data_IF_157521433271
#
_entry.id   IF_157521433271
#
_cell.length_a   1.000
_cell.length_b   1.000
_cell.length_c   1.000
_cell.angle_alpha   90.00
_cell.angle_beta   90.00
_cell.angle_gamma   90.00
#
_symmetry.space_group_name_H-M   'P 1'
#
loop_
_entity.id
_entity.type
_entity.pdbx_description
1 polymer ?
#
# COMPACT_ATOMS: atom_id res chain seq x y z
N UNK A 1 34.44 -15.90 -41.40
CA UNK A 1 35.10 -16.89 -40.47
C UNK A 1 34.12 -17.43 -39.45
N UNK A 2 34.10 -18.79 -39.67
CA UNK A 2 33.15 -20.02 -38.39
C UNK A 2 34.03 -18.90 -37.19
N UNK A 3 32.77 -18.99 -36.15
CA UNK A 3 33.24 -19.45 -34.67
C UNK A 3 32.32 -20.41 -33.92
N UNK A 4 32.59 -21.15 -33.53
CA UNK A 4 31.82 -22.64 -32.83
C UNK A 4 32.45 -22.13 -31.87
N UNK A 5 31.76 -22.36 -30.75
CA UNK A 5 30.90 -23.11 -29.73
C UNK A 5 31.72 -22.59 -28.37
N UNK A 6 31.67 -22.37 -27.35
CA UNK A 6 31.84 -22.92 -26.00
C UNK A 6 30.86 -22.92 -25.02
N UNK A 7 30.19 -23.36 -24.29
CA UNK A 7 28.98 -23.60 -23.73
C UNK A 7 30.30 -23.93 -22.15
N UNK A 8 29.71 -22.95 -21.19
CA UNK A 8 30.41 -22.86 -19.50
C UNK A 8 29.10 -22.96 -19.03
N UNK A 9 28.71 -23.96 -17.84
CA UNK A 9 27.77 -24.33 -17.44
C UNK A 9 27.74 -23.11 -16.46
N UNK A 10 26.76 -22.02 -15.65
CA UNK A 10 27.11 -21.39 -14.71
C UNK A 10 25.96 -22.43 -13.44
N UNK A 11 26.63 -23.29 -12.22
CA UNK A 11 26.04 -23.75 -11.40
C UNK A 11 27.37 -23.04 -10.27
N UNK A 12 27.06 -22.52 -8.97
CA UNK A 12 27.62 -22.38 -8.07
C UNK A 12 26.53 -21.41 -6.57
N UNK A 13 25.74 -22.06 -6.20
CA UNK A 13 25.03 -21.72 -4.97
C UNK A 13 26.45 -21.26 -4.10
N UNK A 14 26.68 -20.36 -3.81
CA UNK A 14 27.67 -19.75 -2.22
C UNK A 14 26.79 -18.52 -1.97
N UNK A 15 26.70 -18.87 -0.95
CA UNK A 15 26.20 -18.22 0.68
C UNK A 15 27.77 -18.44 1.12
N UNK A 16 28.20 -16.95 1.12
CA UNK A 16 29.80 -16.65 2.19
C UNK A 16 29.39 -16.42 3.36
N UNK A 17 30.12 -17.13 4.67
CA UNK A 17 29.72 -16.90 5.59
C UNK A 17 30.97 -15.96 6.04
N UNK A 18 30.88 -14.47 6.63
CA UNK A 18 31.35 -13.42 6.91
C UNK A 18 32.13 -13.99 8.42
N UNK A 19 33.56 -14.45 8.18
CA UNK A 19 33.87 -14.59 9.41
C UNK A 19 35.20 -13.18 9.91
N UNK A 20 34.80 -12.52 10.49
CA UNK A 20 35.60 -11.64 11.18
C UNK A 20 36.30 -12.06 12.20
N UNK A 21 37.70 -12.73 11.58
CA UNK A 21 38.93 -12.99 12.29
C UNK A 21 39.33 -11.31 13.13
N UNK A 22 39.39 -10.95 14.38
CA UNK A 22 39.88 -9.98 14.72
C UNK A 22 41.24 -10.63 15.50
N UNK A 23 42.09 -9.77 15.23
CA UNK A 23 44.19 -9.86 15.19
C UNK A 23 43.93 -9.20 16.66
N UNK A 24 44.07 -10.03 17.84
CA UNK A 24 44.37 -9.37 18.98
C UNK A 24 45.88 -8.58 18.86
N UNK A 25 45.78 -7.52 18.86
CA UNK A 25 46.90 -6.32 19.73
C UNK A 25 46.96 -6.04 20.98
N UNK A 26 48.44 -6.83 21.05
CA UNK A 26 49.08 -6.59 22.35
C UNK A 26 49.73 -5.52 22.79
N UNK A 27 49.14 -4.56 24.05
CA UNK A 27 50.08 -3.18 24.43
C UNK A 27 49.50 -3.08 25.77
N UNK A 28 50.60 -2.60 26.44
CA UNK A 28 50.91 -2.96 28.04
C UNK A 28 50.30 -2.37 28.95
N UNK A 29 49.98 -2.78 30.44
CA UNK A 29 49.79 -2.68 31.64
C UNK A 29 49.88 -1.18 32.04
N UNK A 30 48.92 0.01 32.29
CA UNK A 30 49.07 0.68 33.41
C UNK A 30 47.96 1.28 34.42
N UNK A 31 48.11 1.34 35.94
CA UNK A 31 47.21 1.20 36.91
C UNK A 31 46.14 1.91 36.87
N UNK A 32 44.82 1.73 37.73
CA UNK A 32 43.77 1.49 37.76
C UNK A 32 44.13 3.14 38.95
N UNK A 33 42.50 3.93 38.96
CA UNK A 33 42.40 4.53 39.99
C UNK A 33 41.27 4.03 40.24
N UNK A 34 40.83 3.88 41.66
CA UNK A 34 39.40 3.44 41.80
C UNK A 34 38.52 4.68 41.73
N UNK A 35 37.32 4.56 41.33
CA UNK A 35 35.90 5.74 41.17
C UNK A 35 35.00 4.53 42.05
N UNK A 36 34.68 5.12 42.95
CA UNK A 36 33.84 5.21 43.94
C UNK A 36 32.59 5.06 43.15
N UNK A 37 31.79 3.80 43.06
CA UNK A 37 30.40 3.77 42.54
C UNK A 37 29.26 4.21 43.43
N UNK A 38 28.93 5.48 43.22
CA UNK A 38 27.48 5.88 44.33
C UNK A 38 26.38 5.61 43.79
N UNK A 39 25.75 4.00 44.14
CA UNK A 39 24.75 3.78 44.00
C UNK A 39 23.53 4.83 44.03
N UNK A 40 23.29 5.60 43.42
CA UNK A 40 21.57 6.82 43.47
C UNK A 40 20.89 5.18 43.22
N UNK A 41 20.43 5.05 44.57
CA UNK A 41 18.92 4.57 44.56
C UNK A 41 17.92 5.20 44.30
N UNK A 42 17.18 5.52 43.18
CA UNK A 42 16.40 6.02 43.51
C UNK A 42 15.52 6.18 41.62
N UNK A 43 14.48 5.65 41.56
CA UNK A 43 13.61 5.98 40.55
C UNK A 43 13.73 5.80 39.15
N UNK A 44 13.55 5.08 38.04
CA UNK A 44 12.63 4.30 37.24
C UNK A 44 12.16 3.62 37.38
N UNK A 45 10.30 4.42 37.29
CA UNK A 45 9.81 4.14 35.53
C UNK A 45 8.91 5.31 35.41
N UNK A 46 9.30 6.12 34.49
CA UNK A 46 8.52 6.96 33.33
C UNK A 46 9.04 7.07 32.11
N UNK A 47 9.02 5.71 31.98
CA UNK A 47 9.38 5.36 30.33
C UNK A 47 8.09 4.61 29.35
N UNK A 48 6.87 4.55 30.20
CA UNK A 48 5.83 3.54 29.30
C UNK A 48 4.48 4.08 29.19
N UNK A 49 4.36 5.59 29.30
CA UNK A 49 3.36 6.33 28.91
C UNK A 49 2.89 6.77 27.08
N UNK A 50 3.86 6.55 26.29
CA UNK A 50 3.54 6.47 25.29
C UNK A 50 3.71 5.43 24.22
N UNK A 51 2.61 4.36 24.84
CA UNK A 51 2.24 3.59 23.73
C UNK A 51 0.52 3.36 23.54
N UNK A 52 0.65 3.64 22.38
CA UNK A 52 -0.21 3.34 21.24
C UNK A 52 -2.15 4.36 22.26
N UNK A 53 -2.24 5.30 21.96
CA UNK A 53 -3.82 5.81 22.06
C UNK A 53 -4.13 4.93 19.82
N UNK A 54 -3.92 3.92 20.03
CA UNK A 54 -4.43 3.26 19.01
C UNK A 54 -5.89 2.88 19.49
N UNK A 55 -6.88 3.76 18.81
CA UNK A 55 -8.40 3.76 19.33
C UNK A 55 -8.79 2.64 18.38
N UNK A 56 -9.23 1.94 19.05
CA UNK A 56 -10.28 0.64 18.29
C UNK A 56 -10.93 0.98 17.06
N UNK A 57 -10.32 1.32 15.89
CA UNK A 57 -11.36 1.61 14.63
C UNK A 57 -12.36 0.39 14.64
N UNK A 58 -13.50 1.54 15.06
CA UNK A 58 -15.21 0.33 15.43
C UNK A 58 -14.98 0.14 13.70
N UNK A 59 -14.80 -1.16 13.18
CA UNK A 59 -15.27 -1.32 11.70
C UNK A 59 -16.67 -0.99 11.14
N UNK A 60 -16.74 0.30 10.42
CA UNK A 60 -18.22 0.61 10.41
C UNK A 60 -19.17 -0.55 9.14
N UNK A 61 -20.10 -0.57 9.79
CA UNK A 61 -20.65 -1.71 9.05
C UNK A 61 -21.14 -1.26 7.63
N UNK A 62 -20.44 -1.61 6.42
CA UNK A 62 -20.49 -1.20 4.95
C UNK A 62 -21.94 -1.94 4.57
N UNK A 63 -22.61 -1.04 4.09
CA UNK A 63 -24.46 -1.93 3.45
C UNK A 63 -24.43 -2.51 2.27
N UNK A 64 -23.65 -1.50 1.32
CA UNK A 64 -23.35 -1.83 0.01
C UNK A 64 -21.34 -1.63 0.10
N UNK A 65 -20.93 -2.95 -0.57
CA UNK A 65 -19.69 -2.80 -0.78
C UNK A 65 -19.56 -3.66 -2.19
N UNK A 66 -19.59 -1.96 -2.87
CA UNK A 66 -19.24 -2.44 -4.50
C UNK A 66 -17.78 -2.87 -5.17
N UNK A 67 -17.31 -2.98 -4.17
CA UNK A 67 -15.86 -4.22 -4.73
C UNK A 67 -15.25 -4.54 -3.06
N UNK A 68 -15.69 -5.60 -2.37
CA UNK A 68 -15.82 -6.46 -1.05
C UNK A 68 -14.07 -6.79 -1.10
N UNK A 69 -13.41 -7.56 -2.50
CA UNK A 69 -12.39 -7.97 -2.42
C UNK A 69 -11.28 -7.08 -3.14
N UNK A 70 -11.71 -5.87 -2.96
CA UNK A 70 -10.61 -4.67 -3.41
C UNK A 70 -9.34 -4.51 -2.46
N UNK A 71 -8.32 -4.41 -3.52
CA UNK A 71 -7.30 -3.81 -2.90
C UNK A 71 -6.96 -2.88 -2.42
N UNK A 72 -7.38 -2.02 -1.07
CA UNK A 72 -7.59 -0.60 -0.84
C UNK A 72 -6.31 -0.02 0.19
N UNK A 73 -5.17 -0.40 0.08
CA UNK A 73 -4.10 -0.21 1.12
C UNK A 73 -3.96 1.51 0.96
N UNK A 74 -3.94 1.80 1.94
CA UNK A 74 -3.54 3.26 2.76
C UNK A 74 -2.42 3.53 2.63
N UNK A 75 -1.37 2.78 3.15
CA UNK A 75 0.02 3.25 3.63
C UNK A 75 0.16 3.45 4.81
N UNK A 76 -0.48 3.65 5.55
CA UNK A 76 -0.59 4.07 6.85
C UNK A 76 0.64 3.24 7.85
N UNK A 77 1.96 4.39 7.98
CA UNK A 77 2.60 4.36 8.64
C UNK A 77 4.07 3.50 8.03
N UNK A 78 3.66 2.98 7.09
CA UNK A 78 4.42 1.95 6.45
C UNK A 78 4.96 2.89 4.85
N UNK A 79 4.18 4.12 4.59
CA UNK A 79 4.78 4.70 3.30
C UNK A 79 6.06 4.97 2.76
N UNK A 80 6.70 4.89 3.66
CA UNK A 80 8.37 5.35 3.11
C UNK A 80 9.09 4.24 3.25
N UNK A 81 8.82 2.94 3.78
CA UNK A 81 9.24 1.50 3.71
C UNK A 81 8.57 1.17 2.68
N UNK A 82 7.35 1.16 1.95
CA UNK A 82 6.90 0.89 0.76
C UNK A 82 7.66 1.27 -0.27
N UNK A 83 7.43 2.84 -0.42
CA UNK A 83 8.42 3.40 -1.61
C UNK A 83 10.26 2.78 -1.57
N UNK A 84 10.91 2.74 -0.43
CA UNK A 84 12.24 2.21 -0.17
C UNK A 84 11.81 0.78 -1.38
N UNK A 85 11.26 -0.27 -0.90
CA UNK A 85 11.02 -1.87 -1.54
C UNK A 85 10.74 -1.42 -2.85
N UNK A 86 9.78 -0.87 -3.24
CA UNK A 86 9.30 -0.06 -4.48
C UNK A 86 10.34 0.10 -5.62
N UNK A 87 11.61 0.79 -4.97
CA UNK A 87 12.91 1.40 -5.41
C UNK A 87 13.80 0.49 -5.91
N UNK A 88 13.68 -0.45 -4.48
CA UNK A 88 14.79 -1.65 -4.78
C UNK A 88 14.37 -2.76 -5.82
N UNK A 89 13.21 -2.88 -5.18
CA UNK A 89 12.37 -4.02 -6.09
C UNK A 89 12.27 -4.00 -7.81
N UNK A 90 12.30 -5.14 -8.43
CA UNK A 90 12.11 -5.06 -10.02
C UNK A 90 10.23 -4.59 -9.99
N UNK A 91 9.60 -4.20 -9.63
CA UNK A 91 8.00 -4.39 -9.56
C UNK A 91 7.70 -3.26 -10.40
N UNK A 92 8.24 -1.87 -10.70
CA UNK A 92 8.30 -1.15 -12.11
C UNK A 92 8.11 -2.05 -13.28
N UNK A 93 8.96 -2.68 -13.44
CA UNK A 93 9.74 -3.10 -14.59
C UNK A 93 8.54 -4.67 -14.87
N UNK A 94 8.18 -4.99 -13.62
CA UNK A 94 7.44 -6.26 -13.71
C UNK A 94 6.09 -5.70 -14.24
N UNK A 95 5.40 -4.67 -13.68
CA UNK A 95 4.65 -4.03 -14.06
C UNK A 95 4.48 -3.91 -15.26
N UNK A 96 5.01 -3.28 -16.09
CA UNK A 96 5.57 -2.84 -17.36
C UNK A 96 5.54 -4.06 -18.25
N UNK A 97 5.74 -5.34 -18.03
CA UNK A 97 5.24 -6.68 -18.45
C UNK A 97 4.35 -7.21 -18.70
N UNK A 98 3.83 -6.90 -17.52
CA UNK A 98 2.31 -7.68 -17.22
C UNK A 98 0.98 -7.17 -17.88
N UNK A 99 1.34 -5.80 -18.69
CA UNK A 99 -0.39 -5.20 -18.92
C UNK A 99 0.59 -5.29 -20.89
N UNK A 100 -0.85 -5.41 -21.62
CA UNK A 100 -1.07 -4.94 -22.75
C UNK A 100 -1.30 -3.51 -23.25
N UNK A 101 -0.09 -2.73 -23.19
CA UNK A 101 -0.32 -1.39 -23.55
C UNK A 101 0.30 -0.40 -22.63
N UNK A 102 0.29 -1.16 -21.37
CA UNK A 102 0.33 -0.46 -20.17
C UNK A 102 1.91 0.86 -20.43
N UNK A 103 2.71 0.05 -20.60
CA UNK A 103 4.25 0.37 -21.12
C UNK A 103 3.93 1.98 -21.84
N UNK A 104 3.28 1.68 -22.76
CA UNK A 104 2.94 2.26 -23.54
C UNK A 104 2.05 3.46 -23.25
N UNK A 105 1.26 3.65 -22.37
CA UNK A 105 0.34 4.26 -21.79
C UNK A 105 1.54 5.19 -20.81
N UNK A 106 1.96 4.28 -19.94
CA UNK A 106 3.29 5.10 -18.88
C UNK A 106 3.95 5.90 -19.92
N UNK A 107 5.01 5.53 -20.87
CA UNK A 107 5.63 6.60 -21.66
C UNK A 107 4.82 7.66 -22.14
N UNK A 108 4.13 7.53 -22.51
CA UNK A 108 2.80 9.01 -23.38
C UNK A 108 2.27 9.55 -22.21
N UNK A 109 2.52 9.66 -20.90
CA UNK A 109 2.00 10.31 -19.78
C UNK A 109 3.06 10.71 -19.37
N UNK A 110 4.40 9.95 -19.13
CA UNK A 110 5.60 10.95 -18.82
C UNK A 110 6.32 11.67 -19.82
N UNK A 111 5.60 11.63 -21.32
CA UNK A 111 6.04 12.46 -21.95
C UNK A 111 5.22 13.98 -21.98
N UNK A 112 4.06 13.54 -21.74
CA UNK A 112 2.91 14.62 -21.17
C UNK A 112 3.17 15.19 -20.79
N UNK A 113 3.58 14.93 -19.04
CA UNK A 113 3.88 15.42 -17.86
C UNK A 113 4.80 16.41 -18.48
N UNK A 114 6.42 15.69 -18.99
CA UNK A 114 7.69 17.03 -19.22
C UNK A 114 7.36 17.90 -20.33
N UNK A 115 6.12 17.63 -20.95
CA UNK A 115 5.54 18.71 -21.77
C UNK A 115 5.01 19.93 -21.14
N UNK A 116 4.17 19.93 -20.03
CA UNK A 116 3.30 20.35 -19.22
C UNK A 116 4.36 22.28 -18.83
N UNK A 117 5.64 21.45 -18.26
CA UNK A 117 6.65 22.83 -17.51
C UNK A 117 5.89 23.24 -16.07
N UNK A 118 4.99 22.49 -15.43
CA UNK A 118 4.36 23.32 -15.04
C UNK A 118 5.12 22.30 -13.33
N UNK A 119 5.35 23.03 -11.96
CA UNK A 119 5.92 23.03 -11.10
C UNK A 119 4.98 21.77 -10.09
N UNK A 120 5.86 21.04 -9.65
CA UNK A 120 5.13 20.06 -8.76
C UNK A 120 4.38 20.70 -7.48
N UNK A 121 3.66 20.44 -6.51
CA UNK A 121 3.14 20.24 -5.22
C UNK A 121 4.67 19.91 -4.42
N UNK A 122 4.64 20.82 -3.45
CA UNK A 122 5.91 20.37 -2.13
C UNK A 122 5.21 18.39 -1.89
N UNK A 123 6.54 17.83 -1.69
CA UNK A 123 7.14 16.22 -1.53
C UNK A 123 6.21 15.47 -2.78
N UNK A 124 6.00 16.00 -3.68
CA UNK A 124 5.18 15.12 -5.49
C UNK A 124 6.61 15.26 -5.80
N UNK A 125 6.23 13.65 -6.88
CA UNK A 125 7.64 13.71 -7.71
C UNK A 125 6.73 13.63 -9.05
N UNK A 126 7.86 13.04 -10.12
CA UNK A 126 7.34 12.97 -11.03
C UNK A 126 6.55 11.80 -11.30
N UNK A 127 6.92 10.57 -10.84
CA UNK A 127 6.08 9.44 -10.79
C UNK A 127 4.83 9.92 -10.08
N UNK A 128 4.45 10.48 -9.18
CA UNK A 128 3.53 11.12 -8.77
C UNK A 128 2.09 11.43 -9.81
N UNK A 129 3.00 12.62 -10.43
CA UNK A 129 2.21 12.93 -11.64
C UNK A 129 1.98 12.13 -12.58
N UNK A 130 2.98 11.16 -13.26
CA UNK A 130 2.89 10.33 -14.03
C UNK A 130 1.60 9.44 -14.03
N UNK A 131 1.73 8.53 -12.76
CA UNK A 131 0.70 8.22 -11.79
C UNK A 131 -0.76 8.62 -12.16
N UNK A 132 -0.92 9.43 -12.20
CA UNK A 132 -2.36 10.62 -11.92
C UNK A 132 -2.32 10.46 -13.80
N UNK A 133 -1.39 10.47 -14.21
CA UNK A 133 -2.05 10.95 -16.04
C UNK A 133 -2.13 9.34 -16.58
N UNK A 134 -1.71 8.53 -15.81
CA UNK A 134 -1.58 7.06 -16.44
C UNK A 134 -3.47 6.52 -16.48
N UNK A 135 -3.70 7.12 -15.06
CA UNK A 135 -4.82 6.33 -14.77
C UNK A 135 -6.03 7.35 -15.62
N UNK A 136 -5.42 8.91 -15.80
CA UNK A 136 -6.50 9.39 -15.82
C UNK A 136 -6.67 9.90 -17.83
N UNK A 137 -5.68 9.15 -18.58
CA UNK A 137 -5.71 8.91 -20.05
C UNK A 137 -6.02 8.29 -20.44
N UNK A 138 -6.69 6.84 -20.13
CA UNK A 138 -6.71 5.51 -20.29
C UNK A 138 -7.48 4.65 -20.09
N UNK A 139 -8.51 4.76 -20.67
CA UNK A 139 -10.18 4.00 -20.10
C UNK A 139 -9.09 2.46 -20.07
N UNK A 140 -8.94 1.99 -20.93
CA UNK A 140 -8.40 0.12 -20.85
C UNK A 140 -7.17 -0.17 -19.75
N UNK A 141 -6.54 1.18 -19.33
CA UNK A 141 -5.61 1.08 -18.43
C UNK A 141 -6.47 1.24 -16.79
N UNK A 142 -7.48 1.98 -16.75
CA UNK A 142 -8.09 2.36 -15.51
C UNK A 142 -8.77 0.98 -15.28
N UNK A 143 -9.85 0.16 -16.82
CA UNK A 143 -10.48 -1.05 -16.31
C UNK A 143 -9.50 -2.42 -15.89
N UNK A 144 -8.34 -2.30 -16.74
CA UNK A 144 -7.57 -3.66 -15.94
C UNK A 144 -7.18 -3.35 -14.67
N UNK A 145 -6.71 -2.06 -14.35
CA UNK A 145 -6.34 -1.73 -12.64
C UNK A 145 -7.33 -2.12 -12.00
N UNK A 146 -8.65 -1.77 -12.13
CA UNK A 146 -9.85 -2.05 -11.24
C UNK A 146 -10.16 -3.63 -11.35
N UNK A 147 -9.91 -3.76 -12.36
CA UNK A 147 -10.30 -5.30 -12.35
C UNK A 147 -8.96 -6.30 -11.66
N UNK A 148 -7.90 -6.03 -11.24
CA UNK A 148 -6.70 -6.51 -10.93
C UNK A 148 -6.80 -6.17 -9.01
N UNK A 149 -7.19 -4.80 -9.11
CA UNK A 149 -7.78 -4.29 -7.78
C UNK A 149 -8.91 -5.69 -6.83
N UNK A 150 -9.89 -5.98 -7.33
CA UNK A 150 -10.88 -6.59 -7.50
C UNK A 150 -10.75 -8.17 -7.36
N UNK A 151 -9.27 -8.35 -7.79
CA UNK A 151 -9.22 -10.13 -7.82
C UNK A 151 -7.90 -10.38 -7.22
N UNK A 152 -7.37 -9.49 -6.94
CA UNK A 152 -6.08 -9.41 -6.17
C UNK A 152 -5.49 -9.73 -4.37
N UNK A 153 -6.80 -9.21 -3.88
CA UNK A 153 -6.98 -9.09 -2.23
C UNK A 153 -6.80 -10.48 -1.48
N UNK A 154 -6.43 -10.89 -0.95
CA UNK A 154 -6.64 -12.04 -0.54
C UNK A 154 -5.23 -12.09 0.47
N UNK A 155 -4.78 -13.34 0.74
CA UNK A 155 -3.48 -13.63 1.67
C UNK A 155 -2.49 -12.47 1.26
N UNK A 156 -1.27 -12.29 1.85
CA UNK A 156 0.25 -10.84 1.24
C UNK A 156 0.66 -12.27 0.32
N UNK A 157 0.75 -13.81 0.23
CA UNK A 157 1.12 -14.49 -0.90
C UNK A 157 0.41 -13.83 -2.10
N UNK A 158 -1.10 -14.41 -2.12
CA UNK A 158 -1.85 -13.55 -3.30
C UNK A 158 -1.36 -12.49 -3.63
N UNK A 159 -1.62 -11.40 -2.75
CA UNK A 159 -0.84 -10.28 -3.31
C UNK A 159 0.29 -10.26 -4.32
N UNK A 160 1.16 -10.69 -3.43
CA UNK A 160 2.19 -10.92 -4.34
C UNK A 160 2.11 -11.42 -5.38
N UNK A 161 1.59 -12.25 -6.05
CA UNK A 161 1.72 -12.99 -7.40
C UNK A 161 0.82 -12.62 -8.46
N UNK A 162 -0.51 -12.06 -7.63
CA UNK A 162 -1.42 -11.56 -8.66
C UNK A 162 -1.48 -10.45 -8.49
N UNK A 163 -1.17 -9.85 -7.75
CA UNK A 163 -1.70 -7.87 -7.60
C UNK A 163 0.09 -7.25 -8.74
N UNK A 164 -0.52 -7.33 -9.99
CA UNK A 164 0.58 -7.23 -10.58
C UNK A 164 0.72 -5.33 -10.49
N UNK A 165 -0.39 -4.54 -10.44
CA UNK A 165 -0.30 -2.87 -10.26
C UNK A 165 0.28 -2.24 -8.79
N UNK A 166 1.32 -3.25 -8.43
CA UNK A 166 1.99 -2.46 -7.11
C UNK A 166 2.43 -1.04 -7.12
N UNK A 167 2.83 -0.80 -8.03
CA UNK A 167 3.44 0.42 -8.55
C UNK A 167 2.63 1.65 -8.48
N UNK A 168 1.55 1.32 -9.61
CA UNK A 168 0.74 2.27 -9.84
C UNK A 168 -0.38 2.47 -8.85
N UNK A 169 -0.53 1.35 -7.60
CA UNK A 169 -1.60 1.59 -7.12
C UNK A 169 -0.81 2.70 -5.75
N UNK A 170 0.36 2.03 -5.25
CA UNK A 170 1.20 3.07 -4.58
C UNK A 170 0.97 4.47 -4.78
N UNK A 171 1.60 4.74 -5.88
CA UNK A 171 1.97 6.37 -6.50
C UNK A 171 0.88 7.39 -6.87
N UNK A 172 -0.35 6.20 -7.24
CA UNK A 172 -1.76 6.68 -7.20
C UNK A 172 -2.04 7.46 -5.64
N UNK A 173 -2.17 5.86 -5.09
CA UNK A 173 -2.68 6.49 -3.75
C UNK A 173 -2.46 7.88 -2.90
N UNK A 174 -0.65 7.74 -2.81
CA UNK A 174 -0.08 8.31 -1.72
C UNK A 174 -0.20 10.18 -2.60
N UNK A 175 -0.68 10.17 -4.43
CA UNK A 175 -0.51 11.36 -5.12
C UNK A 175 -1.71 11.66 -4.27
N UNK A 176 -2.94 11.48 -4.21
CA UNK A 176 -4.44 11.96 -3.53
C UNK A 176 -4.01 12.43 -2.73
N UNK A 177 -3.12 11.67 -1.68
CA UNK A 177 -3.13 12.09 0.03
C UNK A 177 -2.50 13.29 -0.49
N UNK A 178 -1.11 13.19 -1.02
CA UNK A 178 -0.30 14.51 -0.55
C UNK A 178 -1.35 15.67 -1.44
N UNK A 179 -1.87 15.67 -2.66
CA UNK A 179 -2.81 16.74 -2.84
C UNK A 179 -3.64 17.22 -1.99
N UNK A 180 -4.45 15.72 -1.05
CA UNK A 180 -5.19 16.66 -0.01
C UNK A 180 -4.32 17.06 1.26
N UNK A 181 -3.35 16.96 1.52
CA UNK A 181 -2.76 17.80 2.43
C UNK A 181 -2.45 18.75 2.22
N UNK A 182 -1.54 19.23 0.61
CA UNK A 182 -1.73 20.37 0.98
C UNK A 182 -2.93 21.57 0.41
N UNK A 183 -4.06 21.25 -0.28
CA UNK A 183 -5.17 21.41 -0.28
C UNK A 183 -5.63 21.59 1.73
N UNK A 184 -5.62 21.40 2.48
CA UNK A 184 -5.87 21.31 3.93
C UNK A 184 -4.95 22.12 4.51
N UNK A 185 -3.92 22.60 4.43
CA UNK A 185 -2.63 23.20 4.40
C UNK A 185 -3.48 24.52 3.92
N UNK A 186 -3.55 24.62 2.70
CA UNK A 186 -4.10 26.27 2.07
C UNK A 186 -5.54 26.26 2.66
N UNK A 187 -6.00 25.80 3.59
CA UNK A 187 -7.30 25.92 4.15
C UNK A 187 -8.09 26.40 2.95
N UNK A 188 -8.50 25.26 1.54
CA UNK A 188 -9.37 25.66 0.32
C UNK A 188 -10.41 24.37 1.04
N UNK A 189 -11.49 24.66 0.13
CA UNK A 189 -12.42 23.64 0.08
C UNK A 189 -12.34 22.29 0.81
N UNK A 190 -12.60 21.73 1.65
CA UNK A 190 -12.59 20.36 2.55
C UNK A 190 -13.43 19.14 1.86
N UNK A 191 -14.24 19.71 1.39
CA UNK A 191 -14.95 18.17 0.12
C UNK A 191 -15.41 19.17 -1.47
N UNK A 192 -15.39 17.90 -1.86
CA UNK A 192 -15.97 18.34 -3.66
C UNK A 192 -17.34 17.71 -3.78
N UNK A 193 -18.03 18.41 -4.24
CA UNK A 193 -19.09 17.36 -4.97
C UNK A 193 -19.30 17.57 -6.14
N UNK A 194 -18.79 16.32 -6.74
CA UNK A 194 -18.45 15.50 -8.15
C UNK A 194 -19.76 14.63 -8.57
N UNK A 195 -19.56 14.27 -9.83
CA UNK A 195 -20.37 13.40 -10.27
C UNK A 195 -20.00 12.08 -11.04
N UNK A 196 -20.41 11.14 -11.25
CA UNK A 196 -20.30 9.77 -11.35
C UNK A 196 -21.14 8.92 -11.86
N UNK A 197 -20.86 8.59 -12.65
CA UNK A 197 -22.05 7.57 -14.01
C UNK A 197 -21.59 5.71 -14.06
N UNK A 198 -22.51 5.56 -13.90
CA UNK A 198 -22.17 3.67 -13.57
C UNK A 198 -23.45 3.12 -15.11
N UNK A 199 -23.00 2.83 -15.95
CA UNK A 199 -24.01 2.27 -16.90
C UNK A 199 -24.10 0.67 -16.67
N UNK A 200 -25.35 0.46 -17.13
CA UNK A 200 -25.95 -1.05 -16.56
C UNK A 200 -25.83 -1.44 -15.41
N UNK A 201 -25.53 -0.43 -14.54
CA UNK A 201 -25.74 -1.05 -12.87
C UNK A 201 -27.02 -0.43 -12.35
N UNK A 202 -27.89 -0.88 -12.08
CA UNK A 202 -29.06 -0.26 -11.32
C UNK A 202 -29.08 -0.38 -9.45
N UNK A 203 -28.57 0.39 -8.71
CA UNK A 203 -27.79 0.51 -7.33
C UNK A 203 -29.32 1.17 -6.80
N UNK A 204 -29.88 0.32 -5.64
CA UNK A 204 -30.96 0.75 -5.24
C UNK A 204 -30.34 0.58 -3.79
N UNK A 205 -30.14 1.53 -2.74
CA UNK A 205 -29.81 1.79 -1.67
C UNK A 205 -30.40 2.79 -0.84
N UNK A 206 -31.05 2.46 0.41
CA UNK A 206 -32.23 3.38 0.94
C UNK A 206 -31.10 4.24 1.70
N UNK A 207 -31.76 5.28 2.47
CA UNK A 207 -31.01 6.54 2.75
C UNK A 207 -30.53 6.22 4.16
N UNK A 208 -29.35 6.99 4.38
CA UNK A 208 -28.50 5.74 5.97
C UNK A 208 -27.51 4.74 5.44
N UNK A 209 -27.93 3.93 4.17
CA UNK A 209 -27.38 2.96 3.85
C UNK A 209 -25.58 3.42 3.73
N UNK A 210 -24.29 2.72 4.42
CA UNK A 210 -22.83 3.00 3.73
C UNK A 210 -22.47 2.55 2.68
N UNK A 211 -22.09 3.13 1.65
CA UNK A 211 -21.64 2.73 0.53
C UNK A 211 -20.16 2.47 0.40
N UNK A 212 -19.38 1.91 -0.29
CA UNK A 212 -17.61 1.79 -0.39
C UNK A 212 -18.22 1.50 -1.75
N UNK A 213 -17.32 2.18 -3.07
CA UNK A 213 -17.00 1.71 -4.48
C UNK A 213 -16.03 0.48 -4.21
N UNK A 214 -14.61 0.56 -3.59
CA UNK A 214 -13.55 -0.43 -3.15
C UNK A 214 -12.62 0.09 -4.18
N UNK A 215 -13.24 1.03 -5.21
CA UNK A 215 -11.88 1.56 -6.60
C UNK A 215 -12.28 3.02 -6.57
N UNK A 216 -10.56 3.02 -7.17
CA UNK A 216 -10.72 4.53 -7.45
C UNK A 216 -11.47 5.03 -8.23
N UNK A 217 -11.97 6.15 -7.78
CA UNK A 217 -13.23 6.97 -9.25
C UNK A 217 -12.56 7.79 -9.74
N UNK A 218 -12.81 7.72 -11.18
CA UNK A 218 -12.18 9.32 -11.62
C UNK A 218 -14.36 10.12 -11.74
N UNK A 219 -14.26 10.94 -11.37
CA UNK A 219 -15.49 11.78 -11.24
C UNK A 219 -15.22 13.23 -12.10
N UNK A 220 -16.72 13.46 -12.15
CA UNK A 220 -16.40 14.82 -12.81
C UNK A 220 -16.91 15.93 -12.08
N UNK A 221 -15.92 17.68 -11.97
CA UNK A 221 -16.88 18.58 -10.75
C UNK A 221 -17.99 19.18 -11.67
N UNK A 222 -17.88 18.95 -12.95
CA UNK A 222 -19.57 19.50 -13.74
C UNK A 222 -20.40 17.95 -13.71
N UNK A 223 -21.89 19.15 -13.15
CA UNK A 223 -22.73 18.10 -13.69
C UNK A 223 -23.36 18.06 -15.07
N UNK A 224 -22.95 16.69 -15.43
CA UNK A 224 -23.70 16.65 -16.57
C UNK A 224 -25.27 16.21 -16.29
N UNK A 225 -25.66 18.17 -17.38
CA UNK A 225 -27.41 17.83 -17.23
C UNK A 225 -27.76 16.66 -17.95
N UNK A 226 -29.07 15.89 -16.97
CA UNK A 226 -29.15 14.81 -17.37
C UNK A 226 -29.70 14.57 -19.03
N UNK A 227 -28.41 14.27 -19.32
CA UNK A 227 -29.19 14.00 -21.25
C UNK A 227 -29.60 12.53 -21.46
N UNK A 228 -30.14 12.69 -20.82
CA UNK A 228 -30.65 10.87 -21.24
C UNK A 228 -30.29 10.02 -20.36
N UNK A 229 -31.45 10.01 -19.26
CA UNK A 229 -31.68 8.61 -18.47
C UNK A 229 -31.78 7.44 -19.16
N UNK A 230 -30.58 6.90 -19.69
CA UNK A 230 -30.43 5.27 -20.09
C UNK A 230 -30.08 4.08 -18.96
N UNK A 231 -30.33 2.84 -19.26
CA UNK A 231 -29.95 2.14 -17.96
C UNK A 231 -28.85 2.15 -17.59
N UNK A 232 -29.02 2.90 -16.33
CA UNK A 232 -27.27 3.78 -15.66
C UNK A 232 -28.28 4.11 -14.36
N UNK A 233 -26.71 4.06 -13.36
CA UNK A 233 -27.00 4.84 -11.92
C UNK A 233 -25.96 6.16 -11.41
N UNK A 234 -26.64 6.99 -11.82
CA UNK A 234 -25.68 8.54 -11.08
C UNK A 234 -25.67 8.64 -10.13
N UNK A 235 -24.58 9.41 -9.64
CA UNK A 235 -24.36 9.69 -8.15
C UNK A 235 -23.86 11.18 -8.52
N UNK A 236 -24.76 11.73 -7.05
CA UNK A 236 -23.77 13.01 -7.13
C UNK A 236 -22.72 12.43 -5.60
N UNK A 237 -21.72 13.18 -5.49
CA UNK A 237 -20.98 12.60 -4.52
C UNK A 237 -20.75 13.87 -3.73
N UNK A 238 -20.15 14.21 -2.30
CA UNK A 238 -19.30 15.18 -1.60
C UNK A 238 -18.39 14.00 -1.15
N UNK A 239 -17.06 14.52 -1.56
CA UNK A 239 -16.44 13.44 -1.33
C UNK A 239 -15.01 14.72 -0.53
N UNK A 240 -14.44 13.84 0.77
CA UNK A 240 -14.05 14.73 1.86
C UNK A 240 -12.24 14.38 1.49
N UNK A 241 -11.95 13.15 0.53
CA UNK A 241 -10.70 12.97 0.52
C UNK A 241 -10.21 12.56 -1.11
N UNK A 242 -11.68 12.84 -1.59
CA UNK A 242 -11.08 13.15 -3.71
C UNK A 242 -10.28 14.21 -3.97
N UNK A 243 -8.85 13.99 -4.52
CA UNK A 243 -8.10 15.15 -5.08
C UNK A 243 -8.51 15.58 -6.18
N UNK A 244 -8.96 16.93 -6.80
CA UNK A 244 -8.93 17.90 -7.83
C UNK A 244 -7.40 17.36 -8.56
N UNK A 245 -7.25 16.81 -9.80
CA UNK A 245 -6.17 16.42 -10.62
C UNK A 245 -5.97 17.50 -12.16
N UNK A 246 -6.46 18.67 -12.24
CA UNK A 246 -7.18 19.64 -13.31
C UNK A 246 -5.30 19.96 -13.61
N UNK A 247 -4.52 19.84 -12.29
CA UNK A 247 -3.29 20.66 -12.88
C UNK A 247 -2.49 19.50 -13.67
N UNK A 248 -2.74 18.28 -13.57
CA UNK A 248 -1.83 17.17 -14.03
C UNK A 248 -2.66 16.77 -15.31
N UNK A 249 -4.27 16.32 -15.22
CA UNK A 249 -4.89 15.90 -16.56
C UNK A 249 -5.76 16.76 -17.09
N UNK A 250 -5.65 16.64 -18.45
CA UNK A 250 -6.70 17.72 -19.21
C UNK A 250 -7.85 17.05 -19.22
N UNK A 251 -8.69 16.28 -18.28
CA UNK A 251 -9.79 16.59 -17.60
C UNK A 251 -10.40 17.11 -16.51
N UNK A 252 -11.16 17.80 -16.00
CA UNK A 252 -11.58 18.35 -15.25
C UNK A 252 -12.40 17.45 -13.68
N UNK A 253 -11.02 16.50 -13.46
CA UNK A 253 -11.64 15.68 -12.77
C UNK A 253 -11.31 15.83 -11.55
N UNK A 254 -11.72 14.96 -10.40
CA UNK A 254 -11.62 14.73 -8.98
C UNK A 254 -11.10 13.08 -9.06
N UNK A 255 -9.98 12.66 -8.45
CA UNK A 255 -9.61 11.34 -8.33
C UNK A 255 -10.40 10.91 -6.35
N UNK A 256 -11.07 10.20 -6.29
CA UNK A 256 -12.01 9.42 -5.30
C UNK A 256 -10.75 8.55 -5.37
N UNK A 257 -10.13 8.40 -3.44
CA UNK A 257 -9.46 6.61 -3.37
C UNK A 257 -10.44 5.56 -3.38
N UNK A 258 -9.85 4.30 -3.02
CA UNK A 258 -10.79 3.62 -2.86
C UNK A 258 -11.58 3.29 -1.54
N UNK A 259 -11.08 3.44 -0.37
CA UNK A 259 -11.10 3.27 1.10
C UNK A 259 -11.84 4.51 1.40
N UNK A 260 -12.58 5.37 0.59
CA UNK A 260 -13.55 6.22 1.08
C UNK A 260 -14.80 5.65 1.70
N UNK A 261 -15.69 5.83 2.19
CA UNK A 261 -17.14 5.88 2.43
C UNK A 261 -18.11 7.09 2.39
N UNK A 262 -19.47 6.39 2.04
CA UNK A 262 -20.36 7.11 1.81
C UNK A 262 -21.32 6.87 2.20
N UNK A 263 -22.28 8.08 3.17
CA UNK A 263 -23.67 7.66 3.17
C UNK A 263 -24.83 8.41 2.41
N UNK A 264 -25.62 7.53 2.02
CA UNK A 264 -26.93 7.75 1.21
C UNK A 264 -27.54 8.76 1.81
N UNK A 265 -27.62 10.06 1.42
CA UNK A 265 -28.48 11.12 2.12
C UNK A 265 -29.87 11.53 0.91
N UNK A 266 -29.65 10.79 -0.10
CA UNK A 266 -30.60 11.05 -0.79
C UNK A 266 -31.19 10.06 -2.26
N UNK A 267 -31.83 9.95 -2.25
CA UNK A 267 -32.12 8.83 -3.84
C UNK A 267 -33.58 9.08 -4.24
N UNK A 268 -33.44 8.89 -5.64
CA UNK A 268 -34.03 8.95 -6.55
C UNK A 268 -34.57 7.63 -7.66
N UNK A 269 -35.47 7.31 -7.63
CA UNK A 269 -35.41 6.02 -8.82
C UNK A 269 -36.80 6.01 -10.19
N UNK A 270 -36.00 5.95 -10.82
CA UNK A 270 -37.00 5.73 -12.32
C UNK A 270 -36.51 4.34 -13.24
N UNK A 271 -37.92 4.54 -14.14
CA UNK A 271 -37.78 2.78 -14.87
C UNK A 271 -36.75 3.56 -16.11
N UNK A 272 -36.25 4.82 -15.92
CA UNK A 272 -34.54 4.93 -17.01
C UNK A 272 -33.29 4.98 -16.56
N UNK A 273 -33.46 4.62 -15.24
CA UNK A 273 -32.26 4.93 -14.19
C UNK A 273 -32.77 5.46 -12.79
N UNK A 274 -31.16 5.03 -11.77
CA UNK A 274 -31.49 5.65 -10.63
C UNK A 274 -30.40 6.57 -10.41
N UNK A 275 -30.67 7.63 -8.97
CA UNK A 275 -30.42 8.26 -8.92
C UNK A 275 -29.76 8.46 -7.64
N UNK A 276 -28.06 8.36 -6.88
CA UNK A 276 -28.07 8.41 -5.41
C UNK A 276 -27.06 9.60 -4.88
N UNK A 277 -27.78 10.45 -4.15
CA UNK A 277 -26.46 11.42 -3.26
C UNK A 277 -26.04 11.04 -2.46
N UNK A 278 -24.56 11.08 -1.88
CA UNK A 278 -23.75 10.19 -0.97
C UNK A 278 -23.08 11.10 -0.69
N UNK A 279 -22.64 11.33 0.53
CA UNK A 279 -21.96 12.36 1.29
C UNK A 279 -20.52 11.65 2.62
N UNK A 280 -19.74 11.53 2.14
CA UNK A 280 -18.31 10.96 3.31
C UNK A 280 -18.56 10.95 4.50
N UNK A 281 -18.59 9.76 5.19
CA UNK A 281 -18.21 9.37 6.30
C UNK A 281 -16.94 8.98 6.88
N UNK A 282 -16.13 9.03 6.12
CA UNK A 282 -14.66 8.48 6.86
C UNK A 282 -14.39 7.72 6.08
N UNK A 283 -13.59 6.48 6.35
CA UNK A 283 -12.55 5.52 5.80
C UNK A 283 -12.34 4.11 6.15
N UNK A 284 -12.55 3.20 5.53
CA UNK A 284 -12.21 1.81 5.78
C UNK A 284 -11.20 1.10 4.61
N UNK A 285 -10.13 0.55 5.29
CA UNK A 285 -9.31 -0.34 4.59
C UNK A 285 -9.01 -1.38 5.15
N UNK A 286 -8.99 -2.49 4.34
CA UNK A 286 -8.92 -4.15 4.81
C UNK A 286 -7.75 -4.29 4.99
N UNK A 287 -6.83 -3.65 3.65
CA UNK A 287 -5.03 -3.68 3.59
C UNK A 287 -4.53 -2.72 4.38
N UNK A 288 -3.06 -2.85 5.20
CA UNK A 288 -2.50 -2.01 5.28
C UNK A 288 -1.39 -2.57 4.96
N UNK A 289 0.01 -1.99 4.75
CA UNK A 289 1.05 -2.43 4.37
C UNK A 289 1.56 -3.84 3.55
N UNK A 290 0.56 -3.86 3.00
CA UNK A 290 0.28 -5.40 2.25
C UNK A 290 1.65 -5.78 1.59
N UNK A 291 2.04 -4.52 0.71
CA UNK A 291 3.73 -5.20 0.04
C UNK A 291 4.77 -5.68 0.54
N UNK A 292 4.75 -5.20 2.05
CA UNK A 292 5.88 -5.34 2.95
C UNK A 292 5.59 -6.67 3.63
N UNK A 293 4.02 -6.99 4.45
CA UNK A 293 4.18 -8.29 4.67
C UNK A 293 4.35 -9.39 3.65
N UNK A 294 3.97 -8.99 2.38
CA UNK A 294 4.68 -9.99 1.31
C UNK A 294 5.98 -10.00 0.84
N UNK A 295 6.82 -9.16 1.41
CA UNK A 295 7.94 -9.03 0.97
C UNK A 295 9.29 -9.38 2.49
N UNK A 296 8.64 -10.06 3.36
CA UNK A 296 8.89 -10.32 4.79
C UNK A 296 9.26 -11.68 4.22
N UNK A 297 9.91 -12.17 4.26
CA UNK A 297 10.72 -13.52 4.03
C UNK A 297 10.00 -14.15 5.87
N UNK A 298 9.28 -15.26 5.84
CA UNK A 298 9.00 -16.09 7.19
C UNK A 298 10.45 -16.56 7.30
N UNK A 299 11.02 -16.00 8.26
CA UNK A 299 12.11 -17.20 9.39
C UNK A 299 11.27 -17.81 9.84
N UNK A 300 10.48 -19.25 9.17
CA UNK A 300 10.22 -20.33 9.83
C UNK A 300 11.36 -20.30 10.70
N UNK A 301 11.65 -20.15 12.42
CA UNK A 301 12.23 -21.11 13.12
C UNK A 301 12.44 -22.32 12.80
N UNK A 302 13.39 -22.57 12.13
CA UNK A 302 14.11 -24.30 12.01
C UNK A 302 13.89 -24.68 14.22
N UNK A 303 12.88 -25.48 14.46
CA UNK A 303 12.80 -25.82 15.75
C UNK A 303 13.71 -26.21 16.07
N UNK A 304 14.56 -25.95 16.73
CA UNK A 304 15.95 -26.56 17.86
C UNK A 304 15.50 -27.74 18.09
N UNK A 305 15.96 -28.76 18.06
CA UNK A 305 16.01 -30.04 18.69
C UNK A 305 16.77 -29.90 19.31
N UNK A 306 16.63 -29.83 20.44
CA UNK A 306 17.84 -30.25 21.68
C UNK A 306 18.03 -31.54 21.63
N UNK A 307 18.50 -32.12 21.22
CA UNK A 307 19.64 -33.39 21.66
C UNK A 307 20.05 -33.18 23.23
N UNK A 308 18.97 -34.01 24.06
CA UNK A 308 19.43 -34.06 25.66
C UNK A 308 20.36 -35.32 25.40
N UNK A 309 21.52 -35.21 25.25
CA UNK A 309 22.79 -36.26 25.84
C UNK A 309 22.71 -36.88 27.19
N UNK A 310 21.76 -37.61 26.80
CA UNK A 310 21.80 -38.34 28.95
C UNK A 310 23.15 -39.21 28.76
N UNK A 311 23.99 -38.24 29.67
CA UNK A 311 25.22 -39.33 30.00
C UNK A 311 24.83 -40.36 30.81
N UNK A 312 24.97 -41.58 30.89
CA UNK A 312 24.80 -42.93 31.99
C UNK A 312 26.01 -42.90 32.46
N UNK A 313 26.13 -42.40 33.80
CA UNK A 313 27.40 -42.90 34.49
C UNK A 313 27.41 -44.34 34.65
N UNK A 314 28.15 -44.71 34.55
CA UNK A 314 28.30 -46.73 34.89
C UNK A 314 29.42 -46.58 35.79
N UNK A 315 28.20 -46.91 37.24
CA UNK A 315 28.79 -47.05 39.05
C UNK A 315 29.37 -48.18 38.60
N UNK A 316 30.57 -48.36 38.77
CA UNK A 316 31.60 -49.68 38.84
C UNK A 316 31.88 -49.77 40.48
N UNK A 317 31.24 -50.94 41.12
CA UNK A 317 31.13 -50.90 42.78
C UNK A 317 32.39 -52.09 42.66
N UNK A 318 33.23 -51.52 43.18
CA UNK A 318 34.77 -52.45 43.58
C UNK A 318 34.51 -52.76 44.95
N UNK A 319 34.69 -53.39 45.61
CA UNK A 319 34.32 -53.95 46.46
C UNK A 319 35.42 -54.67 47.04
N UNK A 320 36.60 -53.79 47.69
CA UNK A 320 37.93 -54.82 48.71
C UNK A 320 37.69 -53.79 49.75
N UNK A 321 37.59 -54.89 51.27
CA UNK A 321 38.14 -54.71 52.21
C UNK A 321 37.75 -55.74 52.96
N UNK A 322 38.75 -56.48 53.87
CA UNK A 322 39.17 -57.67 54.81
C UNK A 322 38.13 -58.75 55.59
N UNK A 323 38.54 -59.77 55.24
CA UNK A 323 39.21 -60.44 56.58
C UNK A 323 40.39 -61.47 56.07
#
# INVERSE_FOLDING_TARGET
>A
MKLQGRRSAFNTNKCCPLTNRCRRILLPNTAAPEVRIWLLRGQLPLLLLCSSLQRPTVAVKIDFDLAPSSFDDQYQGCSQQVMEDLIQGDYFTKELESGRNYHRVWQRAHLTWLRQGKALPENMTITHAVAILVYSLNDSVRSDFSRAMASAAGSPQQYKHSFHFKYLHYYLTTAIQLLRKEIVTRNDSLCYEVHHEVKGVYLEAPMGATIRFGQFLSTSLLREEAQKFGDQTLFTILTCLGAPVQDFSLKKEVLVPPYELFEVVNTSYHPRGNWLQLRSTGTQSTYNCQLLKASSKKCIPTPVVIASLSFLTCVIISSKSRA
#
